data_IF_944932740224
#
_entry.id   IF_944932740224
#
_cell.length_a   1.000
_cell.length_b   1.000
_cell.length_c   1.000
_cell.angle_alpha   90.00
_cell.angle_beta   90.00
_cell.angle_gamma   90.00
#
_symmetry.space_group_name_H-M   'P 1'
#
loop_
_entity.id
_entity.type
_entity.pdbx_description
1 polymer ?
#
# COMPACT_ATOMS: atom_id res chain seq x y z
N UNK A 1 -12.10 2.98 -23.29
CA UNK A 1 -11.18 3.32 -22.13
C UNK A 1 -11.19 4.51 -21.69
N UNK A 2 -11.63 4.78 -20.49
CA UNK A 2 -11.59 5.62 -19.95
C UNK A 2 -10.22 6.24 -18.90
N UNK A 3 -9.44 7.08 -19.65
CA UNK A 3 -7.94 7.30 -19.10
C UNK A 3 -8.34 7.89 -17.99
N UNK A 4 -7.53 8.25 -16.79
CA UNK A 4 -7.58 9.11 -15.32
C UNK A 4 -7.46 10.11 -15.72
N UNK A 5 -7.75 11.34 -15.91
CA UNK A 5 -7.69 12.69 -16.07
C UNK A 5 -6.72 12.85 -15.40
N UNK A 6 -5.36 13.43 -16.20
CA UNK A 6 -4.12 13.72 -15.72
C UNK A 6 -4.39 14.88 -15.04
N UNK A 7 -4.04 15.11 -13.79
CA UNK A 7 -3.88 16.41 -12.78
C UNK A 7 -3.88 17.36 -13.22
N UNK A 8 -4.24 18.23 -13.30
CA UNK A 8 -3.95 19.57 -14.18
C UNK A 8 -3.64 20.70 -12.80
N UNK A 9 -2.92 21.75 -12.42
CA UNK A 9 -2.60 22.42 -11.65
C UNK A 9 -2.84 24.01 -12.23
N UNK A 10 -3.38 24.66 -11.33
CA UNK A 10 -3.57 26.30 -11.45
C UNK A 10 -2.10 27.08 -11.82
N UNK A 11 -1.95 27.98 -12.06
CA UNK A 11 -1.23 28.88 -12.51
C UNK A 11 -0.60 29.44 -11.11
N UNK A 12 -1.40 29.74 -9.87
CA UNK A 12 -0.51 29.50 -8.80
C UNK A 12 0.67 28.29 -8.11
N UNK A 13 -0.41 27.20 -8.39
CA UNK A 13 0.17 25.83 -7.81
C UNK A 13 1.31 25.35 -9.03
N UNK A 14 1.30 26.31 -10.33
CA UNK A 14 2.50 25.62 -11.15
C UNK A 14 4.06 26.76 -10.87
N UNK A 15 3.74 27.94 -10.29
CA UNK A 15 4.49 28.90 -9.85
C UNK A 15 5.05 28.20 -8.21
N UNK A 16 4.19 27.79 -7.66
CA UNK A 16 4.71 27.05 -6.42
C UNK A 16 5.55 26.18 -6.52
N UNK A 17 5.40 25.16 -7.85
CA UNK A 17 6.25 24.04 -7.82
C UNK A 17 7.68 24.16 -8.04
N UNK A 18 7.69 25.24 -8.85
CA UNK A 18 9.23 25.15 -9.36
C UNK A 18 10.40 25.63 -7.97
N UNK A 19 10.06 26.50 -7.01
CA UNK A 19 10.95 26.53 -5.95
C UNK A 19 10.55 25.58 -4.92
N UNK A 20 9.29 24.54 -5.10
CA UNK A 20 9.33 23.76 -4.46
C UNK A 20 10.52 22.28 -4.70
N UNK A 21 10.13 22.18 -6.21
CA UNK A 21 11.46 21.78 -6.94
C UNK A 21 12.75 21.88 -6.07
N UNK A 22 13.21 22.65 -6.43
CA UNK A 22 14.73 23.45 -5.54
C UNK A 22 14.55 23.27 -4.79
N UNK A 23 13.97 23.44 -3.50
CA UNK A 23 13.89 22.58 -2.17
C UNK A 23 14.13 21.16 -2.16
N UNK A 24 13.55 20.35 -2.76
CA UNK A 24 14.02 18.98 -3.00
C UNK A 24 15.44 18.74 -3.54
N UNK A 25 15.72 19.70 -4.36
CA UNK A 25 17.27 19.20 -4.71
C UNK A 25 17.99 19.20 -3.98
N UNK A 26 17.68 20.99 -3.27
CA UNK A 26 18.77 21.29 -1.70
C UNK A 26 18.71 20.29 -0.97
N UNK A 27 17.26 19.60 -1.03
CA UNK A 27 17.92 18.46 0.06
C UNK A 27 18.25 17.36 -0.22
N UNK A 28 18.08 17.11 -1.47
CA UNK A 28 19.27 15.67 -1.96
C UNK A 28 20.58 16.18 -1.71
N UNK A 29 21.15 17.44 -1.88
CA UNK A 29 22.62 17.73 -1.98
C UNK A 29 22.68 17.75 -0.85
N UNK A 30 22.04 18.16 0.08
CA UNK A 30 22.12 18.36 1.63
C UNK A 30 22.56 16.98 2.02
N UNK A 31 21.10 16.06 1.98
CA UNK A 31 21.61 14.76 2.26
C UNK A 31 22.70 13.64 2.04
N UNK A 32 23.45 13.98 0.77
CA UNK A 32 24.59 13.59 0.16
C UNK A 32 25.67 14.33 0.98
N UNK A 33 25.80 15.17 1.53
CA UNK A 33 26.97 16.10 2.03
C UNK A 33 27.15 15.75 3.59
N UNK A 34 26.30 15.43 4.40
CA UNK A 34 25.68 14.46 5.21
C UNK A 34 25.98 13.48 5.64
N UNK A 35 26.30 12.54 4.47
CA UNK A 35 26.09 11.04 4.37
C UNK A 35 27.78 10.72 5.22
N UNK A 36 28.63 11.24 5.41
CA UNK A 36 29.62 10.98 6.64
C UNK A 36 28.83 11.15 7.80
N UNK A 37 28.35 11.88 8.36
CA UNK A 37 27.99 12.26 9.74
C UNK A 37 26.65 11.39 9.81
N UNK A 38 26.30 9.97 9.23
CA UNK A 38 24.71 9.96 9.82
C UNK A 38 25.27 8.80 10.97
N UNK A 39 24.16 8.51 11.65
CA UNK A 39 24.08 7.93 12.75
C UNK A 39 23.42 7.04 12.56
N UNK A 40 23.26 5.94 13.64
CA UNK A 40 22.39 5.04 13.75
C UNK A 40 21.24 5.08 13.39
N UNK A 41 20.59 6.70 13.59
CA UNK A 41 18.64 6.16 13.05
C UNK A 41 18.44 6.59 12.09
N UNK A 42 19.61 6.80 10.67
CA UNK A 42 19.74 7.09 9.72
C UNK A 42 19.38 5.15 8.64
N UNK A 43 18.43 5.70 7.42
CA UNK A 43 18.81 3.97 6.63
C UNK A 43 19.60 3.74 6.10
N UNK A 44 20.25 2.26 6.37
CA UNK A 44 21.52 1.57 6.38
C UNK A 44 22.37 2.00 5.22
N UNK A 45 21.90 1.95 3.96
CA UNK A 45 22.21 2.03 2.69
C UNK A 45 22.53 3.78 2.36
N UNK A 46 23.47 4.33 1.87
CA UNK A 46 23.49 5.89 1.03
C UNK A 46 22.21 5.98 0.39
N UNK A 47 21.72 5.32 -0.67
CA UNK A 47 20.69 5.60 -1.80
C UNK A 47 19.16 5.59 -0.73
N UNK A 48 19.26 4.98 0.60
CA UNK A 48 17.86 5.28 1.19
C UNK A 48 17.91 6.13 2.10
N UNK A 49 19.34 6.84 2.52
CA UNK A 49 19.27 7.97 3.48
C UNK A 49 18.84 9.28 2.44
N UNK A 50 19.36 9.25 1.24
CA UNK A 50 19.04 10.14 0.22
C UNK A 50 17.59 10.29 -0.31
N UNK A 51 17.02 8.90 -0.88
CA UNK A 51 15.22 8.40 -1.33
C UNK A 51 14.70 9.17 -0.34
N UNK A 52 14.89 8.27 1.14
CA UNK A 52 14.06 9.28 2.09
C UNK A 52 13.91 10.37 2.42
N UNK A 53 15.22 11.13 2.33
CA UNK A 53 15.21 12.48 2.93
C UNK A 53 14.49 13.57 1.65
N UNK A 54 14.48 13.19 0.36
CA UNK A 54 13.80 13.76 -1.14
C UNK A 54 12.39 13.19 -0.64
N UNK A 55 11.85 12.04 -0.28
CA UNK A 55 10.44 11.78 -0.22
C UNK A 55 9.80 12.70 0.78
N UNK A 56 10.57 12.56 2.21
CA UNK A 56 10.14 13.60 3.66
C UNK A 56 9.89 14.83 3.18
N UNK A 57 10.86 15.47 2.16
CA UNK A 57 10.82 16.90 1.96
C UNK A 57 9.86 17.01 0.71
N UNK A 58 9.91 15.89 -0.03
CA UNK A 58 8.70 16.43 -1.29
C UNK A 58 6.79 16.13 -0.54
N UNK A 59 6.77 15.16 0.19
CA UNK A 59 5.30 15.27 0.90
C UNK A 59 5.11 16.58 2.54
N UNK A 60 6.21 17.06 2.80
CA UNK A 60 5.94 17.93 3.35
C UNK A 60 6.32 19.50 2.60
N UNK A 61 6.42 19.64 1.37
CA UNK A 61 6.26 20.33 0.78
C UNK A 61 5.63 20.82 -0.52
N UNK A 62 4.81 19.70 -0.88
CA UNK A 62 4.12 19.59 -2.41
C UNK A 62 2.50 19.20 -1.78
N UNK A 63 2.02 20.26 -2.60
CA UNK A 63 0.45 19.45 -2.24
C UNK A 63 0.25 18.46 -3.17
N UNK A 64 -1.05 17.49 -2.51
CA UNK A 64 -1.24 16.05 -3.57
C UNK A 64 -1.56 16.50 -4.49
N UNK A 65 -2.27 17.56 -5.12
CA UNK A 65 -2.08 18.04 -6.50
C UNK A 65 -0.85 18.25 -7.12
N UNK A 66 0.18 18.72 -6.93
CA UNK A 66 1.37 18.80 -7.19
C UNK A 66 1.94 17.59 -7.63
N UNK A 67 2.11 16.64 -6.12
CA UNK A 67 2.91 14.91 -6.35
C UNK A 67 2.16 14.45 -7.40
N UNK A 68 0.71 14.40 -7.96
CA UNK A 68 -0.03 13.49 -8.50
C UNK A 68 0.18 13.97 -10.11
N UNK A 69 0.58 15.72 -10.27
CA UNK A 69 0.89 16.19 -11.32
C UNK A 69 2.21 15.78 -11.67
N UNK A 70 3.54 15.75 -10.69
CA UNK A 70 4.80 15.30 -10.87
C UNK A 70 4.81 13.58 -11.39
N UNK A 71 4.01 12.85 -10.88
CA UNK A 71 4.05 11.22 -11.00
C UNK A 71 3.53 10.38 -12.15
N UNK A 72 3.75 9.67 -12.72
CA UNK A 72 2.84 8.94 -13.78
C UNK A 72 1.79 7.84 -12.86
N UNK A 73 0.40 8.32 -13.44
CA UNK A 73 -0.74 7.07 -12.83
C UNK A 73 -0.17 5.57 -12.94
N UNK A 74 -1.01 5.28 -11.76
CA UNK A 74 -1.01 3.63 -11.73
C UNK A 74 -0.83 2.72 -13.10
N UNK A 75 -1.61 3.30 -13.91
CA UNK A 75 -1.90 2.48 -15.34
C UNK A 75 -0.72 2.82 -16.50
N UNK A 76 -0.10 3.90 -16.21
CA UNK A 76 0.67 3.95 -16.97
C UNK A 76 2.11 3.57 -16.63
N UNK A 77 2.52 3.34 -15.76
CA UNK A 77 3.61 2.42 -15.09
C UNK A 77 3.67 0.79 -15.42
N UNK A 78 2.29 0.51 -14.77
CA UNK A 78 2.21 -0.96 -15.50
C UNK A 78 2.69 -0.58 -17.00
N UNK A 79 1.75 -0.43 -17.65
CA UNK A 79 1.98 -0.22 -19.32
C UNK A 79 3.60 -0.18 -19.63
N UNK A 80 4.59 0.98 -18.73
CA UNK A 80 5.83 0.93 -19.29
C UNK A 80 6.46 0.31 -19.19
N UNK A 81 6.26 -0.56 -17.45
CA UNK A 81 6.78 -1.81 -16.79
C UNK A 81 6.80 -3.08 -17.83
N UNK A 82 5.47 -3.39 -18.27
CA UNK A 82 5.26 -4.56 -18.80
C UNK A 82 6.07 -4.68 -20.23
N UNK A 83 5.53 -3.59 -20.87
CA UNK A 83 6.39 -3.28 -22.29
C UNK A 83 7.88 -3.37 -22.12
N UNK A 84 8.20 -2.61 -21.20
CA UNK A 84 10.03 -2.81 -20.82
C UNK A 84 10.32 -3.86 -20.81
N UNK A 85 9.36 -4.82 -19.87
CA UNK A 85 9.69 -6.40 -19.66
C UNK A 85 9.09 -7.53 -20.56
N UNK A 86 8.29 -6.69 -21.47
CA UNK A 86 8.00 -8.03 -22.93
C UNK A 86 7.15 -8.59 -22.14
N UNK A 87 6.60 -8.23 -21.00
CA UNK A 87 5.01 -9.03 -20.57
C UNK A 87 4.10 -8.53 -21.15
N UNK A 88 3.06 -10.01 -21.35
CA UNK A 88 1.34 -9.21 -21.41
C UNK A 88 0.96 -8.12 -20.82
N UNK A 89 0.56 -7.13 -22.05
CA UNK A 89 -0.69 -6.50 -20.99
C UNK A 89 -2.33 -6.54 -20.59
N UNK A 90 -2.63 -6.90 -19.50
CA UNK A 90 -3.90 -7.72 -19.35
C UNK A 90 -4.31 -6.61 -18.61
N UNK A 91 -5.04 -5.57 -19.16
CA UNK A 91 -5.85 -4.73 -17.83
C UNK A 91 -6.99 -4.97 -18.31
N UNK A 92 -8.29 -5.04 -17.01
CA UNK A 92 -9.69 -5.21 -16.61
C UNK A 92 -10.06 -3.86 -15.89
N UNK A 93 -10.98 -3.00 -17.23
CA UNK A 93 -12.41 -2.55 -16.44
C UNK A 93 -13.10 -2.79 -14.96
N UNK A 94 -12.77 -2.23 -13.93
CA UNK A 94 -13.64 -2.98 -12.78
C UNK A 94 -14.88 -2.46 -12.79
N UNK A 95 -15.21 -1.42 -13.23
CA UNK A 95 -16.34 -0.32 -12.97
C UNK A 95 -15.72 0.97 -12.30
N UNK A 96 -16.60 1.89 -11.79
CA UNK A 96 -16.78 3.53 -10.90
C UNK A 96 -15.40 3.90 -11.30
N UNK A 97 -14.67 3.77 -12.09
CA UNK A 97 -13.13 4.13 -13.04
C UNK A 97 -11.84 3.50 -12.01
N UNK A 98 -12.31 2.29 -11.78
CA UNK A 98 -11.08 1.48 -11.37
C UNK A 98 -10.70 0.32 -12.46
N UNK A 99 -9.67 0.27 -12.48
CA UNK A 99 -8.62 -0.62 -13.38
C UNK A 99 -7.91 -1.89 -12.15
N UNK A 100 -7.83 -3.29 -13.04
CA UNK A 100 -7.65 -3.84 -12.37
C UNK A 100 -6.35 -4.41 -13.46
N UNK A 101 -4.89 -5.48 -12.76
CA UNK A 101 -3.92 -5.37 -14.06
C UNK A 101 -3.36 -6.47 -13.56
N UNK A 102 -2.87 -7.74 -14.21
CA UNK A 102 -2.64 -9.12 -14.06
C UNK A 102 -1.00 -8.90 -14.59
N UNK A 103 -0.50 -9.98 -13.69
CA UNK A 103 0.71 -9.80 -13.73
C UNK A 103 1.12 -11.53 -13.36
N UNK A 104 1.87 -12.41 -14.17
CA UNK A 104 2.02 -13.59 -14.04
C UNK A 104 0.84 -14.22 -15.12
N UNK A 105 0.76 -15.41 -15.01
CA UNK A 105 -0.55 -16.03 -15.48
C UNK A 105 -1.40 -16.31 -14.77
N UNK A 106 -2.65 -16.00 -15.33
CA UNK A 106 -4.02 -15.65 -14.51
C UNK A 106 -4.83 -17.30 -14.38
N UNK A 107 -3.97 -18.27 -14.70
CA UNK A 107 -4.39 -19.50 -14.48
C UNK A 107 -3.52 -20.26 -13.70
N UNK A 108 -3.16 -19.20 -12.93
CA UNK A 108 -2.31 -19.93 -11.60
C UNK A 108 -3.18 -20.48 -10.57
N UNK A 109 -2.73 -21.74 -9.98
CA UNK A 109 -3.43 -22.28 -8.92
C UNK A 109 -3.93 -21.42 -7.62
N UNK A 110 -3.03 -19.90 -7.43
CA UNK A 110 -3.43 -18.97 -6.11
C UNK A 110 -3.36 -17.49 -6.66
N UNK A 111 -4.08 -16.34 -6.50
CA UNK A 111 -4.22 -14.99 -6.57
C UNK A 111 -3.95 -14.35 -5.45
N UNK A 112 -2.95 -13.15 -5.71
CA UNK A 112 -2.47 -12.34 -4.49
C UNK A 112 -3.19 -10.86 -4.70
N UNK A 113 -4.33 -10.60 -4.90
CA UNK A 113 -5.10 -9.50 -5.58
C UNK A 113 -4.50 -7.99 -4.26
N UNK A 114 -3.46 -7.13 -4.90
CA UNK A 114 -2.71 -6.41 -3.77
C UNK A 114 -3.03 -4.88 -4.59
N UNK A 115 -3.48 -4.29 -3.28
CA UNK A 115 -4.35 -2.87 -3.12
C UNK A 115 -2.74 -1.77 -2.84
N UNK A 116 -2.63 -1.02 -3.37
CA UNK A 116 -0.72 -0.55 -3.53
C UNK A 116 -1.03 0.51 -2.35
N UNK A 117 -0.29 1.40 -1.80
CA UNK A 117 -0.13 2.86 -1.13
C UNK A 117 0.38 3.83 -1.35
N UNK A 118 0.63 4.37 -1.11
CA UNK A 118 0.76 5.99 -1.23
C UNK A 118 -0.06 6.81 -0.94
N UNK A 119 -1.01 6.61 0.45
CA UNK A 119 -1.86 7.35 1.57
C UNK A 119 -3.27 8.12 0.62
N UNK A 120 -3.44 6.98 -0.09
CA UNK A 120 -5.06 6.92 -0.92
C UNK A 120 -4.53 8.20 -2.30
N UNK A 121 -3.70 8.74 -1.88
CA UNK A 121 -3.58 10.09 -3.16
C UNK A 121 -2.16 10.07 -4.16
N UNK A 122 -1.47 8.66 -3.79
CA UNK A 122 -0.29 8.80 -4.75
C UNK A 122 -0.26 7.31 -5.43
N UNK A 123 -0.23 7.63 -6.56
CA UNK A 123 -0.39 6.16 -7.91
C UNK A 123 0.77 4.84 -7.34
N UNK A 124 0.59 3.69 -7.71
CA UNK A 124 1.52 3.06 -7.58
C UNK A 124 2.64 3.19 -8.04
N UNK A 125 3.85 3.48 -7.67
CA UNK A 125 5.05 3.12 -8.52
C UNK A 125 5.36 1.74 -9.31
N UNK A 126 6.83 2.21 -9.98
CA UNK A 126 7.12 1.17 -10.39
C UNK A 126 7.98 -0.03 -9.38
N UNK A 127 8.24 0.39 -8.12
CA UNK A 127 8.72 -0.73 -7.27
C UNK A 127 7.49 -1.81 -6.75
N UNK A 128 6.52 -1.77 -7.20
CA UNK A 128 5.38 -2.90 -7.00
C UNK A 128 5.55 -3.52 -7.87
N UNK A 129 5.50 -3.54 -9.08
CA UNK A 129 5.67 -4.50 -10.46
C UNK A 129 6.87 -5.13 -10.38
N UNK A 130 8.07 -4.69 -10.18
CA UNK A 130 9.09 -5.61 -9.64
C UNK A 130 9.03 -5.95 -8.59
N UNK A 131 8.37 -5.73 -7.45
CA UNK A 131 8.35 -6.78 -6.10
C UNK A 131 7.29 -8.16 -6.30
N UNK A 132 6.08 -7.46 -7.19
CA UNK A 132 5.12 -8.89 -7.88
C UNK A 132 6.18 -9.80 -8.68
N UNK A 133 6.57 -9.38 -9.53
CA UNK A 133 7.65 -10.30 -10.93
C UNK A 133 8.25 -11.10 -9.86
N UNK A 134 9.07 -10.40 -8.91
CA UNK A 134 10.28 -11.45 -8.06
C UNK A 134 9.20 -12.24 -7.45
N UNK A 135 8.14 -12.02 -7.04
CA UNK A 135 7.38 -12.69 -6.05
C UNK A 135 7.00 -13.96 -6.71
N UNK A 136 6.42 -13.61 -7.98
CA UNK A 136 5.57 -14.75 -8.51
C UNK A 136 6.73 -15.46 -9.08
N UNK A 137 8.58 -15.15 -9.27
CA UNK A 137 9.17 -15.92 -9.46
C UNK A 137 9.42 -16.56 -8.37
N UNK A 138 9.53 -16.13 -7.42
CA UNK A 138 10.22 -16.80 -6.13
C UNK A 138 9.23 -18.08 -5.86
N UNK A 139 7.44 -17.58 -5.83
CA UNK A 139 6.66 -18.56 -6.15
C UNK A 139 6.96 -19.70 -7.21
N UNK A 140 7.15 -19.56 -8.24
CA UNK A 140 7.38 -20.58 -9.24
C UNK A 140 8.43 -21.39 -8.90
N UNK A 141 10.03 -20.98 -8.50
CA UNK A 141 10.54 -21.74 -7.64
C UNK A 141 10.96 -22.69 -6.46
N UNK A 142 9.40 -21.99 -6.08
CA UNK A 142 9.04 -23.03 -4.89
C UNK A 142 8.24 -24.13 -4.98
N UNK A 143 8.14 -24.66 -6.95
CA UNK A 143 6.64 -25.09 -6.92
C UNK A 143 5.16 -24.78 -6.34
N UNK A 144 5.30 -23.23 -6.45
CA UNK A 144 4.20 -22.57 -5.53
C UNK A 144 3.67 -21.89 -7.20
N UNK A 145 2.43 -22.04 -7.65
CA UNK A 145 1.75 -21.56 -8.51
C UNK A 145 0.78 -20.27 -8.22
N UNK A 146 1.37 -18.97 -8.60
CA UNK A 146 0.83 -17.54 -8.12
C UNK A 146 0.73 -16.56 -9.31
N UNK A 147 -0.08 -16.04 -9.11
CA UNK A 147 -0.69 -14.71 -10.28
C UNK A 147 -0.85 -13.28 -9.29
N UNK A 148 -0.63 -12.39 -9.95
CA UNK A 148 -0.96 -11.01 -8.78
C UNK A 148 -1.94 -10.08 -9.58
N UNK A 149 -3.14 -9.90 -9.07
CA UNK A 149 -4.48 -8.78 -9.57
C UNK A 149 -4.02 -7.40 -9.04
N UNK A 150 -3.30 -6.98 -9.38
CA UNK A 150 -3.36 -5.43 -8.91
C UNK A 150 -4.51 -4.31 -8.96
N UNK A 151 -4.92 -3.91 -8.32
CA UNK A 151 -5.81 -2.45 -8.23
C UNK A 151 -5.14 -0.83 -8.55
N UNK A 152 -5.48 -0.27 -9.36
CA UNK A 152 -5.58 1.12 -9.82
C UNK A 152 -6.92 1.71 -9.14
N UNK A 153 -7.04 2.37 -7.94
CA UNK A 153 -8.12 2.42 -7.37
C UNK A 153 -8.01 4.55 -8.10
N UNK A 154 -9.40 4.97 -7.58
CA UNK A 154 -9.58 6.28 -8.08
C UNK A 154 -8.28 7.16 -6.73
N UNK A 155 -7.49 8.26 -6.77
CA UNK A 155 -6.79 8.62 -5.83
C UNK A 155 -7.79 10.18 -5.57
N UNK A 156 -7.43 10.27 -3.93
CA UNK A 156 -7.75 11.70 -3.57
C UNK A 156 -7.14 12.63 -3.20
N UNK A 157 -7.64 13.61 -3.89
CA UNK A 157 -9.13 13.87 -3.65
C UNK A 157 -10.34 14.02 -4.81
N UNK A 158 -9.78 13.24 -5.88
CA UNK A 158 -10.31 13.04 -6.98
C UNK A 158 -11.84 11.96 -6.96
N UNK A 159 -11.33 11.07 -5.88
CA UNK A 159 -12.74 10.31 -4.87
C UNK A 159 -12.39 10.51 -3.83
N UNK A 160 -13.07 10.27 -2.82
CA UNK A 160 -13.17 10.22 -1.17
C UNK A 160 -13.71 9.37 -0.94
N UNK A 161 -13.55 8.82 0.31
CA UNK A 161 -14.40 7.60 0.95
C UNK A 161 -15.58 7.47 0.89
N UNK A 162 -16.21 6.81 0.49
CA UNK A 162 -16.01 4.75 0.46
C UNK A 162 -15.57 4.45 -0.96
N UNK A 163 -15.40 5.33 -1.96
CA UNK A 163 -14.92 4.76 -3.20
C UNK A 163 -13.79 4.22 -3.43
N UNK A 164 -12.53 4.30 -2.93
CA UNK A 164 -11.57 3.41 -3.01
C UNK A 164 -11.79 1.92 -1.79
N UNK A 165 -12.75 2.01 -1.11
CA UNK A 165 -12.95 0.76 -0.40
C UNK A 165 -13.89 -0.10 -1.27
N UNK A 166 -14.80 0.63 -2.18
CA UNK A 166 -16.04 -0.03 -3.25
C UNK A 166 -14.97 -0.51 -4.27
N UNK A 167 -14.32 0.18 -5.00
CA UNK A 167 -12.97 -0.20 -6.04
C UNK A 167 -12.58 -1.36 -5.83
N UNK A 168 -12.00 -1.61 -4.48
CA UNK A 168 -11.41 -2.64 -3.60
C UNK A 168 -12.11 -4.11 -3.61
N UNK A 169 -13.44 -3.48 -3.20
CA UNK A 169 -14.41 -4.49 -3.25
C UNK A 169 -14.50 -5.38 -4.65
N UNK A 170 -14.59 -4.12 -5.55
CA UNK A 170 -14.73 -4.39 -6.89
C UNK A 170 -13.42 -5.26 -7.63
N UNK A 171 -12.60 -5.32 -7.40
CA UNK A 171 -11.13 -6.27 -7.89
C UNK A 171 -11.44 -7.48 -7.16
N UNK A 172 -11.79 -7.66 -5.84
CA UNK A 172 -12.06 -8.92 -5.04
C UNK A 172 -13.25 -9.62 -5.67
N UNK A 173 -14.64 -8.95 -6.12
CA UNK A 173 -15.80 -9.68 -7.14
C UNK A 173 -15.09 -10.03 -8.20
N UNK A 174 -14.47 -8.95 -8.80
CA UNK A 174 -14.03 -9.63 -10.55
C UNK A 174 -13.43 -10.92 -10.17
N UNK A 175 -12.56 -11.00 -9.40
CA UNK A 175 -11.28 -12.30 -9.33
C UNK A 175 -13.02 -13.47 -9.09
N UNK A 176 -13.41 -13.41 -7.91
CA UNK A 176 -14.54 -14.24 -7.44
C UNK A 176 -15.19 -14.48 -8.72
N UNK A 177 -15.97 -13.74 -9.59
CA UNK A 177 -16.65 -14.07 -10.29
C UNK A 177 -16.33 -14.30 -11.81
N UNK A 178 -15.36 -13.53 -12.00
CA UNK A 178 -14.65 -14.14 -13.35
C UNK A 178 -13.50 -14.84 -13.83
N UNK A 179 -13.06 -14.97 -12.81
CA UNK A 179 -12.02 -16.45 -12.72
C UNK A 179 -12.50 -17.60 -11.97
N UNK A 180 -11.96 -19.13 -12.51
CA UNK A 180 -12.07 -20.28 -11.75
C UNK A 180 -11.57 -19.80 -10.36
N UNK A 181 -11.20 -19.16 -9.79
CA UNK A 181 -10.71 -19.47 -8.47
C UNK A 181 -11.99 -19.25 -7.46
N UNK A 182 -11.67 -19.92 -6.29
CA UNK A 182 -12.78 -20.18 -5.33
C UNK A 182 -12.31 -19.14 -4.08
N UNK A 183 -12.96 -18.61 -3.14
CA UNK A 183 -12.10 -17.55 -2.02
C UNK A 183 -10.35 -18.40 -1.69
N UNK A 184 -11.29 -19.55 -1.24
CA UNK A 184 -9.85 -20.23 -0.88
C UNK A 184 -8.61 -20.32 -1.56
N UNK A 185 -8.32 -19.60 -2.68
CA UNK A 185 -7.40 -20.16 -3.27
C UNK A 185 -6.95 -18.31 -3.20
N UNK A 186 -8.02 -17.47 -2.86
CA UNK A 186 -7.12 -15.81 -2.77
C UNK A 186 -6.82 -15.00 -1.99
N UNK A 187 -5.47 -14.70 -1.66
CA UNK A 187 -4.86 -13.92 -0.98
C UNK A 187 -4.81 -12.16 -0.82
N UNK A 188 -5.67 -11.30 0.07
CA UNK A 188 -5.25 -9.89 -0.30
C UNK A 188 -4.20 -9.69 0.43
N UNK A 189 -3.61 -8.47 -0.04
CA UNK A 189 -2.42 -8.00 -0.46
C UNK A 189 -2.48 -6.49 -0.08
N UNK A 190 -1.71 -5.37 0.65
CA UNK A 190 -1.82 -4.32 0.30
C UNK A 190 -0.42 -3.84 0.93
N UNK A 191 -0.02 -2.34 1.25
CA UNK A 191 0.60 -1.72 1.73
C UNK A 191 0.10 -0.46 2.41
N UNK A 192 0.37 0.57 3.52
CA UNK A 192 -0.04 1.71 3.65
C UNK A 192 -1.36 1.86 3.62
N UNK A 193 -1.98 3.01 3.28
CA UNK A 193 -3.18 3.18 2.52
C UNK A 193 -4.04 1.71 2.02
N UNK A 194 -3.25 1.01 1.04
CA UNK A 194 -3.37 -0.44 0.51
C UNK A 194 -3.52 -1.30 1.51
N UNK A 195 -2.69 -1.56 3.11
CA UNK A 195 -2.98 -2.05 3.82
C UNK A 195 -4.19 -1.83 4.93
N UNK A 196 -4.60 -0.43 4.85
CA UNK A 196 -6.29 -0.17 5.37
C UNK A 196 -7.28 -0.62 4.38
N UNK A 197 -6.99 -0.79 2.98
CA UNK A 197 -8.11 -1.18 2.08
C UNK A 197 -7.81 -2.70 2.34
N UNK A 198 -6.94 -3.42 2.71
CA UNK A 198 -7.25 -4.98 2.73
C UNK A 198 -8.09 -4.97 4.45
N UNK A 199 -7.57 -4.02 5.60
CA UNK A 199 -9.18 -4.53 6.49
C UNK A 199 -10.31 -3.89 6.40
N UNK A 200 -10.30 -2.85 5.44
CA UNK A 200 -11.43 -2.46 4.94
C UNK A 200 -12.58 -3.57 4.05
N UNK A 201 -11.86 -4.17 3.26
CA UNK A 201 -12.42 -5.53 2.52
C UNK A 201 -12.53 -6.24 3.82
N UNK A 202 -12.17 -6.41 4.43
CA UNK A 202 -12.34 -7.78 5.65
C UNK A 202 -13.57 -7.39 5.98
N UNK A 203 -13.52 -6.09 6.64
CA UNK A 203 -14.42 -5.59 7.71
C UNK A 203 -15.55 -5.51 6.47
N UNK A 204 -15.66 -5.18 5.40
CA UNK A 204 -17.12 -5.10 4.67
C UNK A 204 -17.01 -6.51 4.57
N UNK A 205 -16.46 -7.53 4.44
CA UNK A 205 -17.37 -8.90 4.03
C UNK A 205 -17.77 -10.00 5.08
N UNK A 206 -17.37 -9.04 6.30
CA UNK A 206 -17.72 -9.65 7.95
C UNK A 206 -18.92 -8.60 7.99
N UNK A 207 -18.77 -7.50 7.66
CA UNK A 207 -20.11 -6.26 8.06
C UNK A 207 -20.60 -5.23 7.26
N UNK A 208 -21.20 -5.57 5.66
CA UNK A 208 -21.82 -5.25 4.83
C UNK A 208 -21.53 -3.68 5.07
N UNK A 209 -20.63 -2.46 4.25
CA UNK A 209 -20.73 -0.96 4.44
C UNK A 209 -21.96 -1.01 3.39
N UNK A 210 -22.56 0.06 3.88
CA UNK A 210 -24.02 0.03 3.50
C UNK A 210 -24.16 0.59 1.87
N UNK A 211 -23.18 1.74 1.35
CA UNK A 211 -22.77 2.03 0.18
C UNK A 211 -21.81 1.19 -0.99
N UNK A 212 -21.78 0.06 -0.61
CA UNK A 212 -20.95 -1.12 -1.13
C UNK A 212 -22.16 -2.36 -1.07
N UNK A 213 -22.26 -2.96 -2.52
CA UNK A 213 -23.24 -4.32 -2.56
C UNK A 213 -22.12 -5.19 -2.06
N UNK A 214 -23.16 -6.19 -1.25
CA UNK A 214 -22.23 -6.69 -0.30
C UNK A 214 -21.55 -8.40 -1.40
N UNK A 215 -20.41 -8.99 -0.84
CA UNK A 215 -20.14 -10.40 -1.30
C UNK A 215 -20.14 -11.45 0.01
N UNK A 216 -21.10 -12.56 -0.76
CA UNK A 216 -21.68 -13.69 0.16
C UNK A 216 -20.18 -14.30 -0.42
N UNK A 217 -19.32 -15.68 0.71
CA UNK A 217 -18.13 -15.67 0.42
C UNK A 217 -18.91 -17.13 0.77
N UNK A 218 -18.56 -18.46 0.29
CA UNK A 218 -18.85 -19.94 0.57
C UNK A 218 -17.94 -20.64 1.34
N UNK A 219 -16.69 -19.97 1.58
CA UNK A 219 -15.85 -20.25 2.70
C UNK A 219 -14.63 -18.97 2.68
N UNK A 220 -13.40 -19.29 3.78
CA UNK A 220 -12.56 -18.22 3.94
C UNK A 220 -11.87 -17.79 2.53
N UNK A 221 -11.56 -16.18 2.57
CA UNK A 221 -10.12 -16.26 1.52
C UNK A 221 -8.96 -17.08 2.38
N UNK A 222 -7.94 -17.51 1.33
CA UNK A 222 -6.73 -17.98 2.15
C UNK A 222 -6.06 -17.44 3.05
N UNK A 223 -6.00 -16.00 2.59
CA UNK A 223 -4.95 -15.01 3.68
C UNK A 223 -5.06 -13.75 3.33
N UNK A 224 -4.20 -13.00 4.08
CA UNK A 224 -4.23 -11.48 3.75
C UNK A 224 -2.86 -11.16 4.24
N UNK A 225 -2.26 -10.04 3.69
CA UNK A 225 -0.76 -9.44 4.05
C UNK A 225 -0.76 -7.63 4.03
N UNK A 226 -0.35 -7.52 4.93
CA UNK A 226 -0.57 -5.69 5.10
C UNK A 226 0.91 -5.69 5.00
N UNK A 227 1.54 -4.67 5.06
CA UNK A 227 2.77 -4.51 4.75
C UNK A 227 2.42 -2.56 5.74
N UNK A 228 3.11 -2.46 6.56
CA UNK A 228 3.38 -1.09 6.89
C UNK A 228 1.65 -0.49 7.18
N UNK A 229 0.54 -1.38 7.17
CA UNK A 229 -0.85 -0.69 7.20
C UNK A 229 -0.88 0.82 7.94
N UNK A 230 -1.56 1.40 7.04
CA UNK A 230 -2.16 2.77 7.97
C UNK A 230 -3.83 2.51 8.42
N UNK A 231 -3.99 1.91 9.72
CA UNK A 231 -4.92 1.64 10.22
C UNK A 231 -5.73 2.56 11.49
N UNK A 232 -5.49 4.25 11.24
CA UNK A 232 -5.84 5.09 11.82
C UNK A 232 -6.13 6.63 11.16
N UNK A 233 -6.81 7.65 10.65
CA UNK A 233 -6.71 8.44 10.13
C UNK A 233 -6.85 9.58 11.41
N UNK A 234 -6.28 9.47 12.19
CA UNK A 234 -5.89 10.31 13.74
C UNK A 234 -4.59 10.36 13.62
N UNK A 235 -4.39 11.83 13.47
CA UNK A 235 -2.92 12.67 13.36
C UNK A 235 -2.06 12.57 14.75
N UNK A 236 -2.61 12.21 15.78
CA UNK A 236 -2.27 12.45 17.40
C UNK A 236 -2.29 10.86 18.14
N UNK A 237 -2.14 10.07 17.29
CA UNK A 237 -2.42 8.76 17.97
C UNK A 237 -1.83 8.44 19.01
N UNK A 238 -0.34 9.19 18.83
CA UNK A 238 0.43 8.84 20.09
C UNK A 238 0.86 9.91 20.68
N UNK A 239 1.18 10.14 22.11
CA UNK A 239 2.06 11.49 22.36
C UNK A 239 4.03 10.74 22.35
N UNK A 240 4.16 10.30 22.31
CA UNK A 240 5.00 9.53 22.33
C UNK A 240 6.32 10.39 21.19
N UNK A 241 7.23 10.85 21.24
CA UNK A 241 8.51 11.23 20.50
C UNK A 241 8.74 10.32 19.16
N UNK A 242 8.12 10.64 17.94
CA UNK A 242 8.46 9.52 16.86
C UNK A 242 9.50 10.13 15.66
N UNK A 243 10.97 9.54 16.02
CA UNK A 243 12.11 9.85 15.01
C UNK A 243 11.76 9.48 13.75
N UNK A 244 11.43 10.22 13.06
CA UNK A 244 11.12 10.14 11.06
C UNK A 244 12.48 10.26 10.38
N UNK A 245 14.16 10.42 10.93
CA UNK A 245 15.04 10.13 10.14
C UNK A 245 15.19 8.80 9.74
N UNK A 246 14.99 7.74 10.24
CA UNK A 246 14.91 6.29 9.47
C UNK A 246 13.99 5.69 8.43
N UNK A 247 12.58 7.03 8.74
CA UNK A 247 11.32 6.13 7.44
C UNK A 247 11.36 7.40 6.70
N UNK A 248 10.53 7.20 5.68
CA UNK A 248 10.44 7.53 4.19
C UNK A 248 9.07 8.81 4.50
N UNK A 249 8.27 8.44 5.67
CA UNK A 249 6.84 9.44 5.99
C UNK A 249 7.67 10.08 6.96
N UNK A 250 6.99 11.22 7.31
CA UNK A 250 7.12 12.37 8.60
C UNK A 250 5.55 12.24 9.03
N UNK A 251 4.92 12.35 10.32
CA UNK A 251 3.95 13.06 11.12
C UNK A 251 2.69 13.82 10.07
N UNK A 252 3.82 14.85 9.57
CA UNK A 252 3.11 15.60 8.80
C UNK A 252 2.78 15.43 7.26
N UNK A 253 2.26 14.23 6.90
CA UNK A 253 2.32 14.05 5.98
C UNK A 253 0.49 12.99 6.27
N UNK A 254 0.26 12.64 7.16
CA UNK A 254 -1.13 12.23 7.77
C UNK A 254 -2.33 13.10 7.38
N UNK A 255 -1.93 14.36 8.15
CA UNK A 255 -3.19 15.11 8.68
C UNK A 255 -3.82 15.26 6.80
N UNK A 256 -2.95 15.85 5.91
CA UNK A 256 -3.35 16.28 4.15
C UNK A 256 -3.35 15.44 3.57
N UNK A 257 -3.09 13.64 3.65
CA UNK A 257 -3.63 12.88 3.14
C UNK A 257 -4.77 12.35 4.12
N UNK A 258 -5.07 11.84 5.19
CA UNK A 258 -6.39 11.79 6.00
C UNK A 258 -7.86 13.01 5.09
N UNK A 259 -7.08 13.93 5.10
CA UNK A 259 -8.37 15.20 4.69
C UNK A 259 -9.15 14.87 3.66
N UNK A 260 -7.81 14.76 2.57
CA UNK A 260 -8.29 14.52 1.11
C UNK A 260 -9.20 13.11 0.97
N UNK A 261 -8.30 12.00 1.73
CA UNK A 261 -8.82 10.73 1.37
C UNK A 261 -10.71 10.56 1.56
N UNK A 262 -10.71 10.83 3.08
CA UNK A 262 -12.30 11.28 4.00
C UNK A 262 -13.13 12.44 3.24
N UNK A 263 -12.49 13.52 2.87
CA UNK A 263 -13.30 14.62 2.20
C UNK A 263 -14.28 14.90 3.23
N UNK A 264 -15.47 14.75 2.96
CA UNK A 264 -16.22 15.06 4.42
C UNK A 264 -17.06 13.81 5.15
N UNK A 265 -16.59 13.09 4.73
CA UNK A 265 -16.98 11.53 5.38
C UNK A 265 -16.56 11.38 6.59
N UNK A 266 -17.53 10.67 7.64
CA UNK A 266 -17.06 10.61 8.67
C UNK A 266 -15.88 9.16 8.83
N UNK A 267 -14.96 9.15 9.99
CA UNK A 267 -14.65 7.82 10.34
C UNK A 267 -15.51 6.65 10.99
N UNK A 268 -14.76 5.83 10.63
CA UNK A 268 -15.45 4.22 10.44
C UNK A 268 -14.59 3.18 10.92
N UNK A 269 -15.03 1.88 11.40
CA UNK A 269 -13.87 1.19 11.54
C UNK A 269 -13.38 0.57 10.14
N UNK A 270 -13.94 1.49 8.60
CA UNK A 270 -13.41 0.78 7.34
C UNK A 270 -12.29 1.61 7.29
N UNK A 271 -12.29 3.06 7.94
CA UNK A 271 -10.88 3.60 7.73
C UNK A 271 -10.17 3.56 8.94
N UNK A 272 -10.11 3.43 9.69
CA UNK A 272 -9.79 3.76 11.36
C UNK A 272 -9.68 2.05 11.70
N UNK A 273 -9.31 1.09 11.21
CA UNK A 273 -9.36 -0.75 12.31
C UNK A 273 -8.65 -0.34 13.41
N UNK A 274 -7.41 0.64 13.67
CA UNK A 274 -6.92 0.74 15.54
C UNK A 274 -8.33 0.95 16.12
N UNK A 275 -9.08 1.58 15.55
CA UNK A 275 -10.06 2.23 16.88
C UNK A 275 -11.40 1.58 16.81
N UNK A 276 -11.37 0.34 15.82
CA UNK A 276 -12.69 -0.61 16.42
C UNK A 276 -12.46 -2.06 17.30
N UNK A 277 -13.68 -2.21 18.06
CA UNK A 277 -13.70 -2.86 18.52
C UNK A 277 -13.35 -4.40 18.66
N UNK A 278 -12.59 -4.87 19.41
CA UNK A 278 -12.19 -6.85 19.13
C UNK A 278 -13.25 -7.34 18.82
N UNK A 279 -14.26 -7.46 18.79
CA UNK A 279 -15.04 -8.68 18.16
C UNK A 279 -15.60 -8.26 16.77
N UNK A 280 -15.23 -6.87 16.31
CA UNK A 280 -14.97 -6.41 15.57
C UNK A 280 -14.47 -7.73 14.26
N UNK A 281 -13.48 -8.27 14.56
CA UNK A 281 -12.61 -8.81 13.95
C UNK A 281 -12.72 -10.43 13.67
N UNK A 282 -13.72 -10.61 15.00
CA UNK A 282 -13.61 -12.06 15.04
C UNK A 282 -14.19 -12.97 13.93
N UNK A 283 -15.32 -12.34 12.92
CA UNK A 283 -16.22 -12.41 11.97
C UNK A 283 -15.36 -12.57 9.92
N UNK A 284 -13.67 -11.83 10.76
CA UNK A 284 -13.34 -11.64 9.69
C UNK A 284 -13.02 -13.26 8.29
N UNK A 285 -13.63 -13.29 7.28
CA UNK A 285 -13.68 -14.56 6.33
C UNK A 285 -11.94 -14.63 5.89
N UNK A 286 -11.29 -14.93 6.78
CA UNK A 286 -9.53 -15.14 6.42
C UNK A 286 -8.90 -15.94 7.17
N UNK A 287 -8.05 -16.88 6.82
CA UNK A 287 -7.78 -18.38 7.68
C UNK A 287 -6.41 -17.76 7.94
N UNK A 288 -5.55 -16.91 7.49
CA UNK A 288 -4.43 -16.20 8.08
C UNK A 288 -4.12 -14.72 7.68
N UNK A 289 -3.36 -14.16 8.66
CA UNK A 289 -3.40 -12.66 8.15
C UNK A 289 -1.86 -12.48 8.69
N UNK A 290 -1.04 -11.84 7.94
CA UNK A 290 0.55 -11.25 8.40
C UNK A 290 0.46 -10.04 8.42
N UNK A 291 0.89 -9.17 9.22
CA UNK A 291 1.19 -7.96 9.18
C UNK A 291 2.79 -7.60 9.58
N UNK A 292 3.28 -6.78 8.48
CA UNK A 292 4.56 -6.65 8.58
C UNK A 292 4.95 -4.90 8.70
N UNK A 293 5.82 -4.96 9.80
CA UNK A 293 6.39 -3.02 9.72
C UNK A 293 7.42 -3.23 9.90
N UNK A 294 8.08 -1.81 9.64
CA UNK A 294 9.77 -0.91 9.78
C UNK A 294 9.83 -0.83 11.50
N UNK A 295 10.65 -1.62 11.92
CA UNK A 295 10.99 -0.72 12.85
C UNK A 295 11.73 0.68 13.07
N UNK A 296 11.95 1.36 12.00
CA UNK A 296 12.26 2.31 12.36
C UNK A 296 10.83 3.26 11.67
N UNK A 297 10.15 3.31 11.72
CA UNK A 297 9.00 3.70 11.05
C UNK A 297 8.10 4.58 11.86
N UNK A 298 6.94 5.72 11.28
CA UNK A 298 6.58 6.19 11.85
C UNK A 298 5.36 5.12 13.00
N UNK A 299 4.63 4.37 11.82
CA UNK A 299 3.40 3.82 11.95
C UNK A 299 3.51 2.83 13.09
N UNK A 300 4.79 2.63 12.89
CA UNK A 300 4.80 1.39 14.10
C UNK A 300 4.40 1.00 15.05
N UNK A 301 3.81 2.21 15.57
CA UNK A 301 3.25 2.22 17.26
C UNK A 301 1.93 1.64 16.93
N UNK A 302 1.04 2.79 16.18
CA UNK A 302 -0.39 1.83 15.49
C UNK A 302 -0.55 0.53 14.75
N UNK A 303 0.89 0.42 14.55
CA UNK A 303 0.35 -0.84 14.12
C UNK A 303 0.61 -2.29 14.79
N UNK A 304 1.47 -1.64 16.14
CA UNK A 304 1.67 -2.63 17.06
C UNK A 304 -0.21 -3.13 17.76
N UNK A 305 -0.14 -1.78 18.52
CA UNK A 305 -1.65 -1.52 18.99
C UNK A 305 -2.68 -2.59 17.90
N UNK A 306 -2.73 -1.98 16.66
CA UNK A 306 -3.65 -2.75 15.99
C UNK A 306 -3.75 -4.12 15.84
N UNK A 307 -2.18 -4.91 15.65
CA UNK A 307 -2.48 -6.43 15.72
C UNK A 307 -2.44 -6.60 17.05
N UNK A 308 -1.98 -6.03 17.80
CA UNK A 308 -2.71 -6.48 19.34
C UNK A 308 -3.96 -7.20 19.70
N UNK A 309 -4.74 -5.71 19.06
CA UNK A 309 -6.28 -5.52 19.21
C UNK A 309 -6.60 -6.58 18.41
N UNK A 310 -6.41 -7.04 17.18
CA UNK A 310 -6.94 -7.88 16.02
C UNK A 310 -6.47 -9.08 16.67
N UNK A 311 -5.07 -9.57 16.98
CA UNK A 311 -4.89 -10.99 17.68
C UNK A 311 -5.78 -11.42 18.85
N UNK A 312 -6.28 -10.34 19.84
CA UNK A 312 -7.23 -10.65 20.68
C UNK A 312 -8.46 -11.25 19.99
N UNK A 313 -9.21 -10.30 18.94
CA UNK A 313 -10.36 -10.49 17.93
C UNK A 313 -9.84 -11.81 17.50
N UNK A 314 -9.02 -12.19 16.38
CA UNK A 314 -8.74 -12.96 15.59
C UNK A 314 -7.21 -13.76 15.91
N UNK A 315 -7.55 -15.75 15.65
CA UNK A 315 -6.18 -16.19 16.43
C UNK A 315 -5.16 -16.09 15.73
N UNK A 316 -5.33 -15.96 14.11
CA UNK A 316 -4.31 -16.26 12.97
C UNK A 316 -3.63 -14.69 12.89
N UNK A 317 -3.33 -13.96 13.58
CA UNK A 317 -2.09 -12.93 12.98
C UNK A 317 -0.96 -13.05 13.45
N UNK A 318 -0.24 -12.70 12.64
CA UNK A 318 1.11 -13.13 13.12
C UNK A 318 1.68 -11.16 12.54
N UNK A 319 3.20 -10.87 13.18
CA UNK A 319 3.67 -9.52 13.47
C UNK A 319 5.28 -9.83 12.79
N UNK A 320 5.55 -8.94 11.51
CA UNK A 320 6.92 -9.38 11.76
C UNK A 320 7.32 -7.61 11.46
N UNK A 321 8.72 -7.30 12.21
CA UNK A 321 8.87 -6.34 12.30
C UNK A 321 10.67 -6.09 11.78
N UNK A 322 10.59 -5.77 10.86
CA UNK A 322 11.93 -5.60 10.09
C UNK A 322 12.65 -4.41 10.74
N UNK A 323 13.86 -5.07 11.37
CA UNK A 323 14.90 -4.39 12.14
C UNK A 323 15.25 -3.39 11.45
N UNK A 324 15.32 -1.84 11.84
CA UNK A 324 15.94 -0.66 11.04
C UNK A 324 15.50 -0.27 9.79
N UNK A 325 14.23 -1.16 9.39
CA UNK A 325 13.51 -0.51 8.15
C UNK A 325 12.60 0.27 8.05
N UNK A 326 12.33 1.25 7.08
CA UNK A 326 11.03 1.99 7.05
C UNK A 326 9.72 1.95 6.31
N UNK A 327 9.07 2.48 6.53
CA UNK A 327 7.66 2.36 5.84
C UNK A 327 7.57 1.36 4.39
N UNK A 328 7.07 0.83 4.20
CA UNK A 328 6.92 -0.09 2.70
C UNK A 328 8.32 -0.30 2.40
N UNK A 329 9.11 -1.11 3.43
CA UNK A 329 10.59 -1.13 2.85
C UNK A 329 10.73 -2.36 1.33
N UNK A 330 10.22 -3.29 1.63
CA UNK A 330 10.01 -4.59 0.30
C UNK A 330 9.37 -3.75 -0.77
N UNK A 331 8.97 -2.81 -0.50
CA UNK A 331 8.09 -2.03 -2.20
C UNK A 331 9.01 -0.87 -2.14
N UNK A 332 9.27 0.07 -1.56
CA UNK A 332 10.22 1.19 -1.79
C UNK A 332 11.29 1.32 -1.74
N UNK A 333 12.20 0.31 -1.56
CA UNK A 333 13.61 0.45 -1.58
C UNK A 333 13.71 -0.31 -3.21
N UNK A 334 12.92 -1.19 -3.54
CA UNK A 334 13.18 -2.15 -4.87
C UNK A 334 13.09 -0.50 -5.81
N UNK A 335 12.07 0.52 -5.35
CA UNK A 335 11.81 1.41 -6.33
C UNK A 335 12.95 2.50 -6.66
N UNK A 336 13.75 2.58 -5.52
CA UNK A 336 14.45 3.72 -5.62
C UNK A 336 15.76 2.81 -5.93
N UNK A 337 16.07 1.47 -5.88
CA UNK A 337 17.15 1.17 -6.54
C UNK A 337 18.03 0.12 -5.47
N UNK A 338 17.74 0.43 -4.48
CA UNK A 338 18.19 -0.32 -3.16
C UNK A 338 18.11 -1.95 -3.71
N UNK A 339 18.95 -2.86 -3.28
CA UNK A 339 19.30 -4.02 -3.80
C UNK A 339 18.65 -4.96 -2.51
N UNK A 340 19.52 -4.75 -1.37
CA UNK A 340 18.88 -5.80 -0.22
C UNK A 340 17.56 -5.97 0.21
N UNK A 341 17.70 -7.30 0.48
CA UNK A 341 16.77 -7.98 0.61
C UNK A 341 15.84 -7.62 2.04
N UNK A 342 14.91 -6.90 2.32
CA UNK A 342 14.28 -6.61 3.84
C UNK A 342 13.94 -7.45 4.49
N UNK A 343 13.98 -7.84 5.88
CA UNK A 343 13.23 -8.46 6.77
C UNK A 343 11.78 -8.64 6.45
N UNK A 344 11.08 -7.93 6.58
CA UNK A 344 9.03 -7.44 5.59
C UNK A 344 9.55 -8.35 4.58
N UNK A 345 10.03 -8.24 4.00
CA UNK A 345 10.32 -8.83 2.21
C UNK A 345 10.69 -10.57 2.33
N UNK A 346 11.64 -10.49 3.37
CA UNK A 346 11.64 -12.30 3.31
C UNK A 346 10.35 -12.83 4.05
N UNK A 347 9.17 -12.38 5.37
CA UNK A 347 8.57 -12.67 5.90
C UNK A 347 7.65 -12.91 4.81
N UNK A 348 7.14 -11.79 4.20
CA UNK A 348 6.01 -11.95 3.10
C UNK A 348 6.14 -13.13 2.02
N UNK A 349 7.23 -13.77 1.76
CA UNK A 349 8.17 -15.03 0.72
C UNK A 349 7.78 -16.33 1.61
N UNK A 350 8.25 -16.33 2.70
CA UNK A 350 8.35 -17.27 3.48
C UNK A 350 6.70 -17.47 4.13
N UNK A 351 5.87 -16.49 4.29
CA UNK A 351 4.64 -16.78 4.74
C UNK A 351 3.82 -17.50 3.59
N UNK A 352 3.70 -16.56 2.40
CA UNK A 352 3.40 -17.03 0.99
C UNK A 352 3.94 -19.13 0.81
N UNK A 353 4.63 -19.45 1.15
CA UNK A 353 5.34 -20.27 0.69
C UNK A 353 4.56 -21.43 1.58
N UNK A 354 4.05 -20.90 2.99
CA UNK A 354 3.76 -21.74 4.56
C UNK A 354 1.91 -21.81 3.84
N UNK A 355 1.62 -20.83 2.80
CA UNK A 355 -0.49 -20.47 3.07
C UNK A 355 -0.43 -21.38 1.63
N UNK A 356 0.54 -20.75 0.43
CA UNK A 356 -0.14 -21.73 -1.03
C UNK A 356 0.24 -22.85 -0.68
#
# INVERSE_FOLDING_TARGET
>A
MIQPRATSLSLAEKLDFVPALASIVLTILWATLTSLWRSAAYPKTLVLHIGYAAFRKATVRLTVAQMQYALPTTNKNYERYVRKHKLPCKTVDLGDGALGHWIGDQTADNVLIWYHGGGFALPANVGYFKFFTKLIATMAASNKSLAVFTLTYTLAPQATYPTQLRQAVSALRHVLDKTSHGPSHIVLGGDSAGGNLVGGVLSHLAHPHPEIAPIILSENLLGAVMIAPWTSMETNYTDQIIDSRGDLITPAVAGPWAKAYLGTARRDYYTDLSTAPTDWFTSFPVERVLVCGGGSEILLPVIRDFVDKFSAGFRRVELCVGEGEGHVAPIYNMYIGDRDETVQGKRVVSWLREVL
#
